data_IF_341185302419
#
_entry.id   IF_341185302419
#
_cell.length_a   1.000
_cell.length_b   1.000
_cell.length_c   1.000
_cell.angle_alpha   90.00
_cell.angle_beta   90.00
_cell.angle_gamma   90.00
#
_symmetry.space_group_name_H-M   'P 1'
#
loop_
_entity.id
_entity.type
_entity.pdbx_description
1 polymer ?
#
# COMPACT_ATOMS: atom_id res chain seq x y z
N UNK A 1 44.94 7.33 -46.61
CA UNK A 1 43.88 6.82 -46.55
C UNK A 1 43.73 7.44 -44.87
N UNK A 2 42.81 7.74 -44.44
CA UNK A 2 42.73 8.47 -42.73
C UNK A 2 42.37 6.95 -42.29
N UNK A 3 42.60 6.85 -41.39
CA UNK A 3 42.26 5.23 -40.55
C UNK A 3 40.59 5.90 -40.46
N UNK A 4 40.08 4.76 -39.57
CA UNK A 4 38.59 4.83 -39.11
C UNK A 4 38.37 5.07 -37.45
N UNK A 5 39.74 5.53 -36.79
CA UNK A 5 39.67 5.69 -35.42
C UNK A 5 39.75 8.01 -35.98
N UNK A 6 40.63 7.90 -36.67
CA UNK A 6 40.61 9.21 -37.44
C UNK A 6 39.54 9.88 -37.53
N UNK A 7 38.79 9.35 -38.34
CA UNK A 7 37.38 9.65 -39.16
C UNK A 7 36.18 9.56 -38.04
N UNK A 8 36.42 8.65 -36.70
CA UNK A 8 35.71 8.69 -35.09
C UNK A 8 36.11 9.84 -34.36
N UNK A 9 37.11 10.30 -34.54
CA UNK A 9 37.97 11.27 -33.62
C UNK A 9 37.27 12.09 -33.91
N UNK A 10 37.34 12.53 -35.41
CA UNK A 10 36.97 13.91 -35.80
C UNK A 10 35.77 14.17 -35.79
N UNK A 11 34.98 13.31 -35.82
CA UNK A 11 33.48 13.30 -35.61
C UNK A 11 33.28 13.57 -34.19
N UNK A 12 33.54 12.85 -33.50
CA UNK A 12 33.25 12.90 -31.97
C UNK A 12 33.90 14.30 -31.71
N UNK A 13 34.42 14.97 -32.34
CA UNK A 13 35.53 16.45 -32.20
C UNK A 13 34.05 17.50 -32.44
N UNK A 14 33.77 16.92 -33.54
CA UNK A 14 32.63 18.15 -34.10
C UNK A 14 31.54 18.05 -33.19
N UNK A 15 30.84 16.89 -32.92
CA UNK A 15 29.53 16.50 -31.66
C UNK A 15 30.13 17.09 -30.46
N UNK A 16 30.80 16.95 -30.18
CA UNK A 16 31.38 17.95 -28.91
C UNK A 16 31.35 19.44 -29.11
N UNK A 17 32.43 19.49 -29.53
CA UNK A 17 32.14 20.98 -30.21
C UNK A 17 30.64 21.85 -30.17
N UNK A 18 29.66 21.00 -31.18
CA UNK A 18 28.36 21.34 -31.27
C UNK A 18 27.59 21.86 -29.77
N UNK A 19 28.21 20.93 -29.15
CA UNK A 19 27.07 20.51 -27.44
C UNK A 19 28.30 21.83 -27.02
N UNK A 20 29.27 21.98 -26.86
CA UNK A 20 29.84 23.45 -26.12
C UNK A 20 29.36 24.63 -26.38
N UNK A 21 28.74 24.67 -27.77
CA UNK A 21 28.12 26.11 -28.26
C UNK A 21 26.98 26.54 -27.44
N UNK A 22 26.11 25.06 -27.11
CA UNK A 22 24.90 24.80 -26.57
C UNK A 22 24.78 25.24 -25.17
N UNK A 23 26.12 25.84 -24.47
CA UNK A 23 25.72 26.05 -22.76
C UNK A 23 24.72 25.85 -21.94
N UNK A 24 23.34 26.78 -22.79
CA UNK A 24 22.59 27.39 -21.75
C UNK A 24 21.93 25.56 -21.85
N UNK A 25 21.50 25.20 -22.93
CA UNK A 25 20.88 23.82 -23.11
C UNK A 25 21.39 22.48 -22.23
N UNK A 26 22.90 22.51 -22.74
CA UNK A 26 23.70 21.69 -21.48
C UNK A 26 23.20 21.75 -20.45
N UNK A 27 23.42 22.85 -19.57
CA UNK A 27 23.08 23.27 -18.13
C UNK A 27 21.56 22.71 -17.71
N UNK A 28 20.65 22.76 -18.42
CA UNK A 28 18.90 22.55 -18.44
C UNK A 28 19.13 21.03 -18.27
N UNK A 29 19.75 20.33 -19.58
CA UNK A 29 19.89 18.95 -19.64
C UNK A 29 20.67 18.57 -18.01
N UNK A 30 21.46 18.62 -17.50
CA UNK A 30 22.30 18.49 -16.33
C UNK A 30 21.09 18.65 -15.59
N UNK A 31 21.19 19.90 -15.20
CA UNK A 31 20.16 20.26 -14.10
C UNK A 31 18.85 19.62 -13.73
N UNK A 32 18.07 19.30 -15.19
CA UNK A 32 16.63 18.47 -14.84
C UNK A 32 16.55 17.14 -14.35
N UNK A 33 17.98 16.11 -14.37
CA UNK A 33 17.51 14.98 -13.76
C UNK A 33 17.99 14.98 -12.60
N UNK A 34 19.00 16.24 -12.62
CA UNK A 34 19.27 16.63 -10.76
C UNK A 34 18.49 17.23 -9.74
N UNK A 35 17.34 17.96 -10.58
CA UNK A 35 16.42 18.59 -9.64
C UNK A 35 15.48 17.51 -9.85
N UNK A 36 15.01 16.54 -10.49
CA UNK A 36 14.10 15.46 -10.22
C UNK A 36 15.21 14.65 -9.00
N UNK A 37 16.15 14.30 -9.16
CA UNK A 37 16.93 13.48 -8.09
C UNK A 37 17.18 14.38 -7.07
N UNK A 38 17.04 15.61 -6.86
CA UNK A 38 17.20 16.30 -5.72
C UNK A 38 15.42 16.59 -4.69
N UNK A 39 14.64 16.04 -5.74
CA UNK A 39 12.79 16.16 -4.87
C UNK A 39 12.84 14.93 -4.48
N UNK A 40 13.65 14.13 -5.31
CA UNK A 40 13.15 12.60 -4.14
C UNK A 40 14.15 12.53 -2.97
N UNK A 41 15.40 13.28 -2.79
CA UNK A 41 16.15 13.28 -1.73
C UNK A 41 15.21 14.69 -0.77
N UNK A 42 14.35 15.15 -1.28
CA UNK A 42 13.39 16.90 -0.44
C UNK A 42 12.73 16.05 0.07
N UNK A 43 11.83 14.99 -0.59
CA UNK A 43 10.98 13.83 -0.19
C UNK A 43 11.13 12.86 0.81
N UNK A 44 12.44 12.85 0.75
CA UNK A 44 13.14 11.69 2.04
C UNK A 44 13.18 12.52 2.91
N UNK A 45 13.50 13.83 3.16
CA UNK A 45 13.78 14.45 4.16
C UNK A 45 12.42 14.66 5.01
N UNK A 46 11.45 14.79 4.75
CA UNK A 46 10.24 15.09 4.88
C UNK A 46 9.65 13.61 5.88
N UNK A 47 10.11 12.69 5.86
CA UNK A 47 9.78 10.83 5.76
C UNK A 47 10.68 10.07 7.10
N UNK A 48 9.89 10.04 8.60
CA UNK A 48 11.09 9.23 9.07
C UNK A 48 11.69 7.76 9.00
N UNK A 49 12.98 7.28 9.11
CA UNK A 49 13.52 5.98 9.40
C UNK A 49 13.59 5.30 10.67
N UNK A 50 13.20 4.42 11.10
CA UNK A 50 13.07 3.84 12.38
C UNK A 50 13.66 2.49 11.83
N UNK A 51 14.85 1.90 12.70
CA UNK A 51 15.16 0.55 12.83
C UNK A 51 14.83 -0.10 14.31
N UNK A 52 14.18 -1.34 14.05
CA UNK A 52 13.54 -1.75 14.93
C UNK A 52 14.25 -3.24 14.58
N UNK A 53 15.56 -3.99 15.37
CA UNK A 53 16.07 -5.00 15.38
C UNK A 53 15.55 -6.00 16.23
N UNK A 54 14.54 -5.87 17.71
CA UNK A 54 13.80 -6.78 18.20
C UNK A 54 12.79 -7.48 17.27
N UNK A 55 12.21 -8.13 17.60
CA UNK A 55 10.90 -8.37 17.26
C UNK A 55 9.94 -7.96 18.19
N UNK A 56 8.92 -7.43 17.41
CA UNK A 56 8.09 -6.94 18.15
C UNK A 56 6.96 -7.68 18.77
N UNK A 57 7.03 -7.89 20.18
CA UNK A 57 5.32 -8.66 20.93
C UNK A 57 4.64 -7.73 20.89
N UNK A 58 3.58 -8.53 21.16
CA UNK A 58 1.64 -7.99 21.64
C UNK A 58 1.67 -8.91 22.34
N UNK A 59 0.58 -7.79 23.39
CA UNK A 59 0.47 -7.84 24.58
C UNK A 59 -1.24 -9.06 24.55
N UNK A 60 -1.34 -10.35 25.19
CA UNK A 60 -2.48 -11.09 25.28
C UNK A 60 -4.05 -10.04 25.32
N UNK A 61 -5.05 -10.02 25.01
CA UNK A 61 -6.12 -9.76 25.41
C UNK A 61 -7.73 -10.56 25.44
N UNK A 62 -8.25 -9.93 26.22
CA UNK A 62 -9.15 -11.11 26.76
C UNK A 62 -10.55 -10.69 25.59
N UNK A 63 -10.98 -11.73 24.71
CA UNK A 63 -11.90 -11.76 23.92
C UNK A 63 -13.43 -11.62 24.80
N UNK A 64 -13.34 -11.74 25.90
CA UNK A 64 -14.81 -11.60 26.40
C UNK A 64 -14.95 -10.29 27.13
N UNK A 65 -14.71 -9.73 26.39
CA UNK A 65 -15.16 -7.56 26.93
C UNK A 65 -14.93 -7.65 25.07
N UNK A 66 -16.25 -6.03 25.37
CA UNK A 66 -15.97 -5.56 24.11
C UNK A 66 -15.21 -4.46 24.10
N UNK A 67 -14.54 -3.60 22.73
CA UNK A 67 -13.81 -2.66 22.77
C UNK A 67 -14.44 -1.42 23.54
N UNK A 68 -13.72 -0.25 24.31
CA UNK A 68 -14.13 0.58 24.72
C UNK A 68 -14.50 1.56 24.00
N UNK A 69 -14.47 1.74 22.72
CA UNK A 69 -15.21 2.65 21.66
C UNK A 69 -16.47 1.77 21.36
N UNK A 70 -16.83 0.91 21.36
CA UNK A 70 -18.18 0.02 20.48
C UNK A 70 -19.04 0.76 21.64
N UNK A 71 -19.36 1.98 21.92
CA UNK A 71 -20.81 2.60 22.50
C UNK A 71 -21.50 3.10 21.63
N UNK A 72 -23.15 2.27 22.12
CA UNK A 72 -24.07 2.36 21.04
C UNK A 72 -24.27 4.13 20.95
N UNK A 73 -24.55 4.31 20.14
CA UNK A 73 -25.36 5.79 19.60
C UNK A 73 -25.92 6.14 20.46
N UNK A 74 -27.33 5.84 21.27
CA UNK A 74 -27.76 6.48 21.97
C UNK A 74 -27.17 6.85 23.10
N UNK A 75 -26.31 6.02 23.35
CA UNK A 75 -25.63 6.14 24.88
C UNK A 75 -24.70 7.69 24.89
N UNK A 76 -24.67 8.17 23.28
CA UNK A 76 -23.95 9.30 23.52
C UNK A 76 -24.45 10.58 23.62
N UNK A 77 -25.70 10.24 23.68
CA UNK A 77 -27.05 11.76 24.01
C UNK A 77 -27.00 11.58 25.58
N UNK A 78 -26.53 10.14 26.60
CA UNK A 78 -27.58 10.78 27.75
C UNK A 78 -25.63 10.99 28.39
N UNK A 79 -26.00 12.30 29.64
CA UNK A 79 -24.94 11.85 30.90
C UNK A 79 -24.83 10.86 31.50
N UNK A 80 -25.39 9.37 31.05
CA UNK A 80 -25.34 8.79 32.01
C UNK A 80 -24.50 7.86 32.28
N UNK A 81 -23.71 7.56 33.49
CA UNK A 81 -22.67 6.88 33.41
C UNK A 81 -22.54 5.21 32.96
N UNK A 82 -21.84 4.46 32.62
CA UNK A 82 -21.60 3.12 32.44
C UNK A 82 -22.64 2.61 33.48
N UNK A 83 -22.98 1.33 33.15
CA UNK A 83 -22.71 0.37 32.01
C UNK A 83 -24.21 1.13 30.32
N UNK A 84 -23.15 0.61 29.34
CA UNK A 84 -23.92 1.25 28.14
C UNK A 84 -24.44 0.11 27.85
N UNK A 85 -25.43 -0.43 26.96
CA UNK A 85 -26.22 -1.46 26.39
C UNK A 85 -26.25 -1.77 24.88
N UNK A 86 -26.48 -2.54 24.55
CA UNK A 86 -25.90 -3.63 23.55
C UNK A 86 -27.30 -4.53 22.94
N UNK A 87 -28.12 -4.28 22.17
CA UNK A 87 -29.27 -5.49 21.86
C UNK A 87 -28.58 -6.41 20.35
N UNK A 88 -29.09 -7.31 20.81
CA UNK A 88 -28.27 -8.32 19.42
C UNK A 88 -30.19 -9.02 18.81
N UNK A 89 -29.72 -9.44 17.50
CA UNK A 89 -30.65 -10.02 16.67
C UNK A 89 -30.30 -11.99 16.86
N UNK A 90 -31.53 -12.50 16.88
CA UNK A 90 -31.05 -13.93 16.07
C UNK A 90 -32.11 -14.26 15.40
N UNK A 91 -31.77 -15.75 14.59
CA UNK A 91 -32.91 -16.36 14.18
C UNK A 91 -32.31 -17.55 13.55
N UNK A 92 -33.08 -18.76 13.55
CA UNK A 92 -34.90 -18.50 13.37
C UNK A 92 -35.34 -18.50 15.17
N UNK A 93 -36.30 -18.05 15.30
CA UNK A 93 -37.14 -17.60 16.74
C UNK A 93 -38.14 -19.01 16.63
N UNK A 94 -36.85 -20.00 17.68
CA UNK A 94 -37.87 -21.19 18.04
C UNK A 94 -36.95 -21.21 19.34
N UNK A 95 -37.96 -22.64 19.78
CA UNK A 95 -37.37 -22.85 21.51
C UNK A 95 -36.20 -22.74 21.70
N UNK A 96 -35.17 -23.83 20.91
CA UNK A 96 -34.04 -23.84 21.18
C UNK A 96 -33.67 -22.93 20.92
N UNK A 97 -33.28 -21.87 19.67
CA UNK A 97 -32.89 -21.09 19.61
C UNK A 97 -32.21 -19.56 20.78
N UNK A 98 -34.03 -19.44 20.74
CA UNK A 98 -34.16 -18.71 21.94
C UNK A 98 -32.84 -18.94 23.50
N UNK A 99 -33.26 -20.34 24.17
CA UNK A 99 -32.64 -20.24 24.95
C UNK A 99 -30.91 -20.71 25.00
N UNK A 100 -30.70 -21.25 23.46
CA UNK A 100 -29.25 -20.56 23.02
C UNK A 100 -29.30 -19.28 23.22
N UNK A 101 -29.41 -18.39 22.59
CA UNK A 101 -29.34 -16.81 22.57
C UNK A 101 -29.49 -16.06 23.82
N UNK A 102 -30.51 -16.42 25.27
CA UNK A 102 -30.19 -16.36 26.68
C UNK A 102 -29.17 -16.84 26.90
N UNK A 103 -28.45 -18.14 26.56
CA UNK A 103 -26.96 -17.98 27.34
C UNK A 103 -26.08 -17.11 27.06
N UNK A 104 -26.17 -16.91 25.52
CA UNK A 104 -25.05 -16.27 24.81
C UNK A 104 -25.24 -14.64 25.59
N UNK A 105 -26.36 -13.77 25.74
CA UNK A 105 -26.59 -12.34 26.51
C UNK A 105 -26.05 -12.83 27.70
N UNK A 106 -26.37 -13.94 28.46
CA UNK A 106 -25.17 -14.46 30.04
C UNK A 106 -23.87 -14.30 29.44
N UNK A 107 -23.39 -15.23 28.84
CA UNK A 107 -21.76 -15.00 28.75
C UNK A 107 -21.65 -13.95 28.20
N UNK A 108 -21.85 -12.62 27.78
CA UNK A 108 -21.62 -11.23 27.26
C UNK A 108 -21.81 -10.70 28.37
N UNK A 109 -22.31 -10.93 29.86
CA UNK A 109 -22.13 -9.55 31.08
C UNK A 109 -21.09 -10.09 32.13
N UNK A 110 -19.98 -9.60 31.62
CA UNK A 110 -18.71 -10.26 32.08
C UNK A 110 -18.87 -8.48 33.23
N UNK A 111 -18.63 -9.39 34.95
CA UNK A 111 -18.94 -8.15 35.81
C UNK A 111 -18.11 -7.14 35.82
N UNK A 112 -18.97 -5.79 35.76
CA UNK A 112 -17.89 -4.35 35.78
C UNK A 112 -17.42 -3.73 34.47
N UNK A 113 -17.75 -4.53 33.39
CA UNK A 113 -17.69 -4.19 31.83
C UNK A 113 -18.78 -3.12 31.86
N UNK A 114 -18.03 -1.66 31.26
CA UNK A 114 -18.72 -0.62 30.76
C UNK A 114 -19.64 -0.79 29.58
N UNK A 115 -19.59 -1.93 29.02
CA UNK A 115 -20.18 -2.16 27.21
C UNK A 115 -20.86 -3.29 27.79
N UNK A 116 -22.02 -3.70 27.54
CA UNK A 116 -22.85 -5.05 27.93
C UNK A 116 -23.85 -5.50 26.96
N UNK A 117 -24.59 -6.60 26.97
CA UNK A 117 -25.81 -6.97 26.29
C UNK A 117 -26.69 -7.32 26.48
N UNK A 118 -27.58 -6.10 26.65
CA UNK A 118 -28.88 -6.38 27.48
C UNK A 118 -29.85 -7.46 27.02
N UNK A 119 -30.17 -7.93 25.70
CA UNK A 119 -30.80 -8.73 25.50
C UNK A 119 -31.18 -9.33 24.44
N UNK A 120 -31.53 -10.34 23.59
CA UNK A 120 -31.45 -10.76 21.73
C UNK A 120 -32.97 -10.95 21.78
N UNK A 121 -33.15 -10.20 20.24
CA UNK A 121 -34.19 -10.19 20.08
C UNK A 121 -34.57 -11.27 18.68
N UNK A 122 -35.20 -12.44 18.99
CA UNK A 122 -35.76 -13.61 17.77
C UNK A 122 -36.38 -12.81 16.58
N UNK A 123 -35.88 -13.46 15.38
CA UNK A 123 -36.92 -13.04 14.37
C UNK A 123 -37.11 -14.58 13.68
N UNK A 124 -38.10 -14.77 12.99
CA UNK A 124 -38.47 -15.76 12.07
C UNK A 124 -37.65 -16.22 11.32
N UNK A 125 -37.24 -15.64 10.06
CA UNK A 125 -35.65 -15.65 9.27
C UNK A 125 -34.76 -14.80 9.38
N UNK A 126 -34.02 -15.19 8.70
CA UNK A 126 -32.51 -14.47 8.51
C UNK A 126 -32.61 -13.25 7.54
N UNK A 127 -33.27 -13.40 6.21
CA UNK A 127 -33.72 -12.09 5.76
C UNK A 127 -34.88 -11.15 6.44
N UNK A 128 -35.32 -11.58 7.17
CA UNK A 128 -36.79 -10.13 7.81
C UNK A 128 -35.62 -10.00 9.12
N UNK A 129 -34.61 -10.44 9.52
CA UNK A 129 -33.33 -10.55 10.49
C UNK A 129 -32.77 -8.97 9.17
N UNK A 130 -32.26 -9.38 8.26
CA UNK A 130 -31.54 -8.02 7.91
C UNK A 130 -32.40 -6.95 7.01
N UNK A 131 -33.56 -7.54 6.96
CA UNK A 131 -34.69 -6.61 6.53
C UNK A 131 -35.09 -5.39 7.61
N UNK A 132 -35.09 -6.03 8.55
CA UNK A 132 -35.50 -5.40 9.97
C UNK A 132 -34.59 -4.22 10.16
N UNK A 133 -32.50 -4.71 10.20
CA UNK A 133 -31.35 -4.06 10.52
C UNK A 133 -31.24 -2.58 9.45
N UNK A 134 -31.60 -3.43 7.92
CA UNK A 134 -31.35 -2.30 6.69
C UNK A 134 -32.37 -1.37 7.02
N UNK A 135 -33.31 -1.54 7.49
CA UNK A 135 -34.43 -0.46 7.66
C UNK A 135 -33.98 0.68 8.98
N UNK A 136 -33.46 -0.10 9.72
CA UNK A 136 -33.23 1.05 10.63
C UNK A 136 -31.80 1.84 9.92
N UNK A 137 -31.97 3.37 10.83
CA UNK A 137 -30.16 4.22 10.74
C UNK A 137 -29.76 3.24 11.62
N UNK A 138 -28.74 2.35 11.06
CA UNK A 138 -27.59 2.11 12.26
C UNK A 138 -27.05 3.22 12.85
N UNK A 139 -26.52 4.21 12.44
CA UNK A 139 -26.03 5.41 13.21
C UNK A 139 -27.41 5.67 14.60
N UNK A 140 -27.98 4.88 14.57
CA UNK A 140 -29.31 5.23 15.59
C UNK A 140 -29.52 3.92 16.23
N UNK A 141 -29.12 3.10 15.93
CA UNK A 141 -29.92 1.77 16.37
C UNK A 141 -29.07 0.92 17.27
N UNK A 142 -29.74 0.58 18.74
CA UNK A 142 -29.21 -0.16 19.47
C UNK A 142 -28.48 -1.61 19.69
N UNK A 143 -28.54 -2.38 18.25
CA UNK A 143 -28.55 -3.01 17.71
C UNK A 143 -26.94 -3.27 16.96
N UNK A 144 -26.42 -4.24 17.89
CA UNK A 144 -24.72 -4.76 17.94
C UNK A 144 -24.78 -5.07 16.01
N UNK A 145 -25.73 -6.05 16.39
CA UNK A 145 -25.33 -7.52 15.39
C UNK A 145 -26.74 -8.66 15.38
N UNK A 146 -26.87 -9.54 14.59
CA UNK A 146 -27.38 -10.57 14.67
C UNK A 146 -26.91 -11.98 14.32
N UNK A 147 -27.51 -13.30 15.23
CA UNK A 147 -26.68 -14.45 14.63
C UNK A 147 -27.89 -14.92 14.12
N UNK A 148 -27.22 -15.37 12.89
CA UNK A 148 -27.86 -16.33 12.42
C UNK A 148 -27.82 -17.65 12.27
N UNK A 149 -28.61 -19.24 13.09
CA UNK A 149 -28.69 -20.11 13.40
C UNK A 149 -28.81 -21.18 12.02
N UNK A 150 -27.85 -21.69 11.59
CA UNK A 150 -28.57 -22.67 10.33
C UNK A 150 -28.52 -24.20 10.78
N UNK A 151 -29.36 -24.68 10.01
CA UNK A 151 -29.80 -26.07 10.62
C UNK A 151 -30.43 -26.92 11.87
N UNK A 152 -30.97 -25.69 12.65
CA UNK A 152 -31.75 -26.06 13.74
C UNK A 152 -33.59 -25.44 13.54
N UNK A 153 -33.42 -27.06 13.85
CA UNK A 153 -34.90 -27.18 13.42
C UNK A 153 -35.96 -27.34 14.65
N UNK A 154 -37.08 -27.10 14.85
CA UNK A 154 -37.81 -26.99 15.91
C UNK A 154 -38.12 -28.10 16.73
N UNK A 155 -37.53 -29.44 16.09
CA UNK A 155 -37.66 -30.65 16.79
C UNK A 155 -37.68 -30.97 18.13
N UNK A 156 -36.68 -30.48 18.47
CA UNK A 156 -36.58 -30.31 20.39
C UNK A 156 -35.66 -29.62 20.77
N UNK A 157 -34.68 -30.10 22.03
CA UNK A 157 -33.91 -29.14 22.75
C UNK A 157 -32.82 -29.71 22.35
N UNK A 158 -32.21 -30.78 21.79
CA UNK A 158 -31.29 -31.55 21.38
C UNK A 158 -30.22 -30.71 20.59
N UNK A 159 -29.11 -30.43 20.61
CA UNK A 159 -28.34 -29.69 19.10
C UNK A 159 -27.99 -30.75 18.39
N UNK A 160 -28.18 -30.16 17.02
CA UNK A 160 -27.35 -30.91 15.99
C UNK A 160 -26.15 -31.31 16.17
N UNK A 161 -25.41 -32.28 15.35
CA UNK A 161 -24.73 -33.10 15.74
C UNK A 161 -23.52 -32.48 14.86
N UNK A 162 -23.92 -31.38 13.90
CA UNK A 162 -23.03 -30.22 13.15
C UNK A 162 -23.87 -28.70 13.11
N UNK A 163 -23.05 -28.36 13.75
CA UNK A 163 -23.84 -27.09 14.28
C UNK A 163 -23.34 -25.81 13.21
N UNK A 164 -24.24 -25.07 12.72
CA UNK A 164 -23.43 -24.18 11.76
C UNK A 164 -24.73 -22.59 11.75
N UNK A 165 -23.49 -21.46 11.82
CA UNK A 165 -24.30 -20.15 12.72
C UNK A 165 -23.63 -19.16 11.68
N UNK A 166 -23.98 -18.07 11.48
CA UNK A 166 -23.51 -16.77 10.81
C UNK A 166 -23.70 -15.69 11.97
N UNK A 167 -22.48 -15.08 11.73
CA UNK A 167 -22.78 -13.62 12.94
C UNK A 167 -22.14 -12.41 11.52
N UNK A 168 -23.91 -11.55 11.61
CA UNK A 168 -24.15 -11.05 10.87
C UNK A 168 -24.11 -9.41 11.79
N UNK A 169 -23.23 -8.45 11.07
CA UNK A 169 -22.48 -7.46 11.86
C UNK A 169 -22.51 -6.16 10.56
N UNK A 170 -22.37 -4.97 11.05
CA UNK A 170 -22.88 -4.02 10.15
C UNK A 170 -21.73 -4.24 9.05
N UNK A 171 -22.11 -3.48 7.75
CA UNK A 171 -21.52 -3.52 6.80
C UNK A 171 -19.96 -2.76 6.69
N UNK A 172 -20.23 -1.94 7.20
CA UNK A 172 -19.36 -0.39 7.46
C UNK A 172 -18.99 -1.00 9.15
N UNK A 173 -17.55 -0.93 9.54
CA UNK A 173 -17.20 -1.08 10.78
C UNK A 173 -17.32 0.58 11.68
N UNK A 174 -18.35 0.42 12.81
CA UNK A 174 -18.28 1.70 13.54
C UNK A 174 -17.02 2.26 13.79
N UNK A 175 -15.78 1.41 14.19
CA UNK A 175 -14.38 1.95 15.15
C UNK A 175 -13.27 1.76 13.75
N UNK A 176 -13.55 1.92 12.60
CA UNK A 176 -12.61 2.15 11.33
C UNK A 176 -11.51 3.36 11.95
N UNK A 177 -10.56 3.21 12.05
CA UNK A 177 -9.26 4.14 12.43
C UNK A 177 -9.30 4.96 11.40
N UNK A 178 -9.37 6.20 11.14
CA UNK A 178 -8.76 7.05 10.08
C UNK A 178 -7.85 7.45 9.14
N UNK A 179 -8.13 6.22 8.23
CA UNK A 179 -6.52 6.47 6.93
C UNK A 179 -7.54 6.82 5.71
N UNK A 180 -6.56 7.24 4.92
CA UNK A 180 -6.88 7.31 3.64
C UNK A 180 -7.66 5.58 2.37
N UNK A 181 -7.14 5.28 3.04
CA UNK A 181 -7.98 3.62 2.91
C UNK A 181 -8.90 3.08 4.08
N UNK A 182 -9.99 3.91 4.43
CA UNK A 182 -10.69 3.30 5.35
C UNK A 182 -11.86 2.71 4.73
N UNK A 183 -11.37 1.29 4.11
CA UNK A 183 -12.51 0.73 3.53
C UNK A 183 -13.78 0.65 4.43
N UNK A 184 -14.95 0.89 3.37
CA UNK A 184 -16.32 1.29 3.66
C UNK A 184 -17.05 -0.44 3.87
N UNK A 185 -16.42 -1.13 3.98
CA UNK A 185 -16.41 -2.39 4.16
C UNK A 185 -15.67 -3.39 4.23
N UNK A 186 -16.14 -4.57 5.12
CA UNK A 186 -15.15 -6.06 5.65
C UNK A 186 -14.59 -6.10 3.98
N UNK A 187 -13.57 -6.88 4.27
CA UNK A 187 -12.71 -7.34 3.56
C UNK A 187 -12.89 -8.54 3.21
N UNK A 188 -14.06 -9.58 3.16
CA UNK A 188 -13.62 -10.80 3.41
C UNK A 188 -13.33 -11.72 2.30
N UNK A 189 -12.90 -11.47 0.98
CA UNK A 189 -12.68 -12.08 -0.56
C UNK A 189 -11.22 -11.70 -0.58
N UNK A 190 -10.40 -11.43 0.72
CA UNK A 190 -8.60 -11.44 0.38
C UNK A 190 -8.23 -11.73 2.40
N UNK A 191 -7.59 -12.52 1.51
CA UNK A 191 -6.69 -13.17 2.92
C UNK A 191 -5.77 -12.18 3.09
N UNK A 192 -5.07 -11.09 2.44
CA UNK A 192 -4.35 -10.10 2.91
C UNK A 192 -4.43 -8.64 2.30
N UNK A 193 -4.14 -7.56 2.97
CA UNK A 193 -4.71 -6.35 1.89
C UNK A 193 -4.25 -5.88 0.47
N UNK A 194 -4.63 -5.59 -0.38
CA UNK A 194 -4.11 -4.89 -1.36
C UNK A 194 -2.64 -4.19 -1.28
N UNK A 195 -2.34 -2.99 -0.18
CA UNK A 195 -0.99 -2.84 0.23
C UNK A 195 -0.43 -3.35 1.19
N UNK A 196 0.83 -3.79 1.31
CA UNK A 196 1.42 -4.51 2.01
C UNK A 196 2.43 -3.60 2.53
N UNK A 197 2.41 -2.90 3.66
CA UNK A 197 3.62 -2.33 4.03
C UNK A 197 4.18 -3.37 5.18
N UNK A 198 5.92 -2.84 4.68
CA UNK A 198 6.78 -3.40 5.34
C UNK A 198 6.95 -3.73 7.22
N UNK A 199 5.73 -3.27 7.57
CA UNK A 199 5.29 -3.21 8.97
C UNK A 199 4.30 -3.94 9.67
N UNK A 200 4.62 -4.09 11.29
CA UNK A 200 3.45 -4.42 11.50
C UNK A 200 2.33 -3.56 11.72
N UNK A 201 1.36 -4.51 11.01
CA UNK A 201 -0.51 -3.73 11.06
C UNK A 201 -0.55 -3.24 12.40
N UNK A 202 -0.91 -2.01 12.61
CA UNK A 202 -1.33 -1.08 13.57
C UNK A 202 -0.39 -1.57 14.93
N UNK A 203 0.87 -1.41 14.32
CA UNK A 203 1.20 -1.58 15.89
C UNK A 203 1.40 -1.27 16.99
N UNK A 204 1.00 -0.27 17.42
CA UNK A 204 0.66 0.11 18.67
C UNK A 204 -0.76 -0.57 19.12
N UNK A 205 -1.33 -1.12 18.19
CA UNK A 205 -2.82 -1.92 18.97
C UNK A 205 -2.45 -3.34 18.69
N UNK A 206 -2.82 -3.99 20.33
CA UNK A 206 -2.70 -5.33 20.76
C UNK A 206 -3.72 -6.00 19.98
N UNK A 207 -5.33 -5.68 19.45
CA UNK A 207 -6.08 -6.40 19.23
C UNK A 207 -6.23 -6.40 17.56
N UNK A 208 -5.05 -6.38 16.70
CA UNK A 208 -4.72 -6.83 15.54
C UNK A 208 -5.32 -5.71 13.83
N UNK A 209 -5.86 -4.43 14.75
CA UNK A 209 -6.33 -3.88 13.76
C UNK A 209 -7.04 -3.69 12.54
N UNK A 210 -7.30 -3.54 11.64
CA UNK A 210 -8.19 -3.33 10.43
C UNK A 210 -8.29 -4.72 10.16
N UNK A 211 -9.40 -5.46 9.92
CA UNK A 211 -10.99 -5.06 9.75
C UNK A 211 -11.43 -4.70 10.92
N UNK A 212 -10.67 -5.01 11.88
CA UNK A 212 -11.55 -4.82 13.51
C UNK A 212 -12.26 -5.57 14.04
N UNK A 213 -12.06 -6.99 14.14
CA UNK A 213 -12.71 -7.88 14.47
C UNK A 213 -12.98 -8.02 15.76
N UNK A 214 -11.70 -7.23 16.62
CA UNK A 214 -12.48 -7.35 17.95
C UNK A 214 -13.07 -5.71 18.10
N UNK A 215 -12.49 -4.46 17.73
CA UNK A 215 -12.76 -3.31 17.91
C UNK A 215 -14.70 -3.34 17.72
N UNK A 216 -15.22 -4.17 16.56
CA UNK A 216 -16.78 -4.22 16.35
C UNK A 216 -17.38 -5.51 17.16
N UNK A 217 -16.46 -5.76 18.23
CA UNK A 217 -17.18 -6.85 18.84
C UNK A 217 -17.56 -8.59 18.52
N UNK A 218 -17.35 -8.49 17.09
CA UNK A 218 -17.38 -9.54 16.21
C UNK A 218 -16.74 -10.72 17.26
N UNK A 219 -15.30 -10.89 17.92
CA UNK A 219 -14.77 -12.24 18.97
C UNK A 219 -15.74 -12.40 19.80
N UNK A 220 -16.18 -11.07 20.80
CA UNK A 220 -16.67 -11.82 22.05
C UNK A 220 -17.94 -12.34 21.76
N UNK A 221 -18.99 -11.95 20.31
CA UNK A 221 -20.32 -12.36 19.90
C UNK A 221 -19.68 -13.59 19.87
N UNK A 222 -18.76 -14.41 18.80
CA UNK A 222 -18.32 -15.36 18.59
C UNK A 222 -17.96 -16.35 19.49
N UNK A 223 -17.20 -15.58 20.74
CA UNK A 223 -16.78 -16.71 22.10
C UNK A 223 -17.65 -16.86 22.81
N UNK A 224 -18.96 -15.84 22.78
CA UNK A 224 -20.25 -16.04 23.44
C UNK A 224 -21.21 -17.44 23.05
N UNK A 225 -21.00 -16.95 21.60
CA UNK A 225 -22.00 -18.11 20.99
C UNK A 225 -21.37 -19.69 21.21
N UNK A 226 -19.83 -19.67 20.86
CA UNK A 226 -19.50 -21.04 20.97
C UNK A 226 -19.29 -21.54 22.60
N UNK A 227 -19.51 -21.07 23.09
CA UNK A 227 -19.54 -21.33 24.94
C UNK A 227 -20.48 -21.60 25.23
N UNK A 228 -22.11 -21.06 24.35
CA UNK A 228 -23.31 -21.54 25.21
C UNK A 228 -23.21 -22.85 23.94
N UNK A 229 -22.65 -23.23 23.21
CA UNK A 229 -23.21 -24.60 22.80
C UNK A 229 -22.44 -25.71 23.56
N UNK A 230 -21.33 -24.93 23.77
CA UNK A 230 -20.38 -25.86 24.92
C UNK A 230 -21.16 -26.22 26.20
N UNK A 231 -22.09 -25.13 26.80
CA UNK A 231 -22.64 -25.40 28.01
C UNK A 231 -24.05 -26.17 27.78
N UNK A 232 -24.33 -26.23 26.40
CA UNK A 232 -25.76 -27.00 26.28
C UNK A 232 -25.40 -28.76 26.07
N UNK A 233 -23.90 -28.91 25.49
CA UNK A 233 -23.42 -30.47 25.23
C UNK A 233 -23.17 -30.67 26.74
N UNK A 234 -23.53 -30.14 27.80
CA UNK A 234 -23.23 -29.80 29.47
C UNK A 234 -21.74 -29.73 29.78
N UNK A 235 -21.11 -28.79 28.88
CA UNK A 235 -19.57 -28.77 29.37
C UNK A 235 -18.95 -27.88 30.85
N UNK A 236 -18.52 -27.42 31.65
CA UNK A 236 -18.59 -26.85 32.51
C UNK A 236 -17.58 -25.42 31.93
N UNK A 237 -18.36 -24.50 31.60
CA UNK A 237 -17.14 -23.45 31.06
C UNK A 237 -17.07 -22.12 32.41
N UNK A 238 -16.99 -22.80 32.92
CA UNK A 238 -16.54 -21.51 34.46
C UNK A 238 -14.83 -21.23 34.37
N UNK A 239 -14.35 -21.72 34.24
CA UNK A 239 -12.58 -22.37 34.31
C UNK A 239 -11.75 -22.04 33.43
N UNK A 240 -12.77 -21.64 32.34
CA UNK A 240 -11.87 -21.50 30.85
C UNK A 240 -12.03 -20.14 30.22
N UNK A 241 -10.62 -19.58 30.32
CA UNK A 241 -9.94 -18.28 29.98
C UNK A 241 -9.79 -18.27 29.07
N UNK A 242 -9.77 -17.53 27.71
CA UNK A 242 -9.86 -17.34 26.46
C UNK A 242 -9.01 -16.04 26.21
N UNK A 243 -7.50 -16.25 25.73
CA UNK A 243 -7.10 -14.81 25.31
C UNK A 243 -6.73 -14.91 23.88
N UNK A 244 -6.62 -13.70 23.39
CA UNK A 244 -6.37 -13.75 22.09
C UNK A 244 -4.93 -13.10 22.35
N UNK A 245 -3.67 -13.33 21.22
CA UNK A 245 -2.58 -12.92 21.06
C UNK A 245 -2.02 -12.73 20.06
N UNK A 246 -1.48 -11.65 19.34
CA UNK A 246 -1.20 -11.74 17.95
C UNK A 246 0.62 -12.34 18.25
N UNK A 247 0.76 -13.09 17.00
CA UNK A 247 1.93 -13.47 16.68
C UNK A 247 2.82 -12.40 16.34
N UNK A 248 4.10 -12.77 17.48
CA UNK A 248 5.68 -11.42 17.28
C UNK A 248 5.80 -11.25 15.57
N UNK A 249 6.18 -10.27 15.57
CA UNK A 249 6.53 -9.51 13.77
C UNK A 249 7.97 -9.52 14.18
N UNK A 250 8.61 -10.15 13.14
CA UNK A 250 10.07 -10.14 13.35
C UNK A 250 10.82 -8.69 13.00
N UNK A 251 11.95 -8.59 13.42
CA UNK A 251 13.14 -7.32 12.86
C UNK A 251 12.60 -6.55 11.58
N UNK A 252 12.41 -5.11 12.04
CA UNK A 252 12.02 -4.52 10.55
C UNK A 252 12.51 -3.19 10.22
N UNK A 253 12.16 -2.30 9.04
CA UNK A 253 12.53 -0.97 9.04
C UNK A 253 11.22 -0.18 8.84
N UNK A 254 10.92 0.78 9.73
CA UNK A 254 9.56 1.44 9.43
C UNK A 254 10.03 2.38 8.60
N UNK A 255 10.09 2.11 7.24
CA UNK A 255 9.96 3.32 6.05
C UNK A 255 8.93 3.40 5.30
N UNK A 256 8.24 4.38 5.56
CA UNK A 256 7.43 4.76 4.57
C UNK A 256 7.17 5.20 3.47
N UNK A 257 8.84 5.49 3.08
CA UNK A 257 9.19 6.15 1.91
C UNK A 257 9.39 5.11 0.83
N UNK A 258 9.64 4.53 1.56
CA UNK A 258 9.96 3.40 0.32
C UNK A 258 8.77 2.69 -0.47
N UNK A 259 7.37 2.92 -0.04
CA UNK A 259 6.20 2.87 -0.70
C UNK A 259 6.70 3.80 -1.61
N UNK A 260 6.34 5.01 -1.52
CA UNK A 260 6.47 6.62 -2.31
C UNK A 260 6.87 6.17 -3.13
N UNK A 261 8.29 5.85 -2.78
CA UNK A 261 9.62 5.89 -3.82
C UNK A 261 9.27 4.36 -5.44
N UNK A 262 8.66 3.35 -4.73
CA UNK A 262 8.23 2.20 -5.52
C UNK A 262 7.37 3.15 -6.35
N UNK A 263 6.41 3.45 -6.59
CA UNK A 263 5.61 4.36 -7.29
C UNK A 263 6.07 5.53 -8.25
N UNK A 264 6.82 6.34 -7.61
CA UNK A 264 7.38 7.82 -8.03
C UNK A 264 8.46 7.53 -9.29
N UNK A 265 9.48 6.50 -8.58
CA UNK A 265 10.83 6.56 -9.11
C UNK A 265 11.01 6.25 -10.76
N UNK A 266 9.86 5.19 -11.51
CA UNK A 266 10.07 5.23 -12.79
C UNK A 266 9.93 6.93 -13.04
N UNK A 267 8.85 7.51 -12.80
CA UNK A 267 8.39 8.50 -13.54
C UNK A 267 9.63 9.85 -12.98
N UNK A 268 9.89 9.48 -11.91
CA UNK A 268 11.60 10.75 -11.98
C UNK A 268 12.42 10.57 -12.77
N UNK A 269 12.92 8.98 -12.88
CA UNK A 269 13.79 9.11 -13.89
C UNK A 269 13.74 9.12 -15.70
N UNK A 270 12.47 8.92 -15.83
CA UNK A 270 11.80 9.20 -17.27
C UNK A 270 11.64 10.74 -16.95
N UNK A 271 11.26 11.86 -16.46
CA UNK A 271 11.31 13.16 -16.71
C UNK A 271 12.57 13.47 -16.40
N UNK A 272 13.62 12.98 -15.51
CA UNK A 272 14.71 13.36 -15.93
C UNK A 272 15.71 13.44 -17.23
N UNK A 273 15.45 12.09 -17.88
CA UNK A 273 16.41 12.05 -19.18
C UNK A 273 15.85 12.65 -19.96
N UNK A 274 13.93 13.12 -20.34
CA UNK A 274 13.20 13.83 -21.28
C UNK A 274 14.01 14.12 -22.34
N UNK A 275 14.58 15.86 -21.77
CA UNK A 275 15.20 16.39 -21.82
C UNK A 275 16.30 15.91 -23.07
N UNK A 276 16.86 15.21 -22.30
CA UNK A 276 18.34 14.57 -23.20
C UNK A 276 17.66 13.64 -24.30
N UNK A 277 17.12 12.83 -24.05
CA UNK A 277 16.43 12.22 -25.32
C UNK A 277 15.59 13.06 -26.67
N UNK A 278 14.85 14.00 -25.93
CA UNK A 278 14.62 14.81 -27.00
C UNK A 278 15.48 15.49 -27.90
N UNK A 279 16.71 15.99 -27.17
CA UNK A 279 17.89 16.97 -28.14
C UNK A 279 18.58 15.94 -28.39
N UNK A 280 18.89 14.75 -28.36
CA UNK A 280 19.29 13.56 -29.25
C UNK A 280 18.83 13.95 -30.38
N UNK A 281 17.41 13.55 -30.24
CA UNK A 281 16.44 13.30 -31.52
C UNK A 281 16.83 14.63 -32.59
N UNK A 282 16.82 15.46 -31.56
CA UNK A 282 16.98 16.99 -32.45
C UNK A 282 18.25 17.38 -32.82
N UNK A 283 19.07 16.58 -32.38
CA UNK A 283 20.45 17.07 -33.59
C UNK A 283 20.63 16.03 -34.51
N UNK A 284 20.53 14.94 -34.12
CA UNK A 284 20.11 13.77 -35.19
C UNK A 284 19.58 14.05 -36.46
N UNK A 285 18.29 14.59 -36.07
CA UNK A 285 17.48 15.46 -37.28
C UNK A 285 17.71 16.75 -38.08
N UNK A 286 18.24 17.30 -37.38
CA UNK A 286 19.05 18.61 -37.39
C UNK A 286 19.78 18.77 -38.42
N UNK A 287 20.86 17.70 -38.07
CA UNK A 287 21.93 17.21 -39.42
C UNK A 287 21.37 15.96 -40.38
N UNK A 288 19.91 15.99 -40.57
CA UNK A 288 19.46 15.00 -41.39
C UNK A 288 19.23 16.24 -42.12
N UNK A 289 18.16 17.19 -41.33
CA UNK A 289 17.76 18.50 -42.55
C UNK A 289 18.45 19.25 -43.28
N UNK A 290 19.80 19.33 -42.65
CA UNK A 290 20.87 20.13 -42.95
C UNK A 290 22.05 19.25 -44.28
N UNK A 291 21.18 18.18 -44.68
CA UNK A 291 22.15 17.20 -45.18
C UNK A 291 23.66 17.39 -44.69
N UNK A 292 23.97 17.62 -44.01
CA UNK A 292 25.43 17.18 -43.61
C UNK A 292 26.19 15.76 -42.95
N UNK A 293 25.43 14.84 -43.06
CA UNK A 293 25.45 13.31 -42.70
C UNK A 293 25.56 13.01 -44.54
N UNK A 294 25.35 13.68 -45.42
CA UNK A 294 24.82 13.16 -47.12
C UNK A 294 26.44 13.82 -47.29
N UNK A 295 26.51 14.87 -46.95
CA UNK A 295 27.91 15.60 -47.45
C UNK A 295 29.01 14.92 -46.96
N UNK A 296 29.16 14.67 -46.14
CA UNK A 296 30.41 14.25 -45.03
C UNK A 296 30.69 12.60 -45.91
N UNK A 297 29.44 11.69 -45.99
CA UNK A 297 29.50 10.18 -47.19
C UNK A 297 30.19 10.97 -48.29
N UNK A 298 29.72 11.79 -48.94
CA UNK A 298 30.57 12.19 -50.22
C UNK A 298 31.86 12.62 -49.70
N UNK A 299 32.18 12.60 -49.12
CA UNK A 299 33.92 13.11 -48.23
C UNK A 299 34.47 11.59 -47.75
N UNK A 300 33.73 10.36 -48.12
CA UNK A 300 34.27 9.12 -47.72
C UNK A 300 34.06 8.52 -46.58
N UNK A 301 33.27 9.29 -45.43
CA UNK A 301 32.80 8.78 -44.66
C UNK A 301 31.55 7.38 -44.36
N UNK A 302 32.00 6.30 -44.04
CA UNK A 302 31.19 5.29 -43.83
C UNK A 302 29.62 5.67 -42.53
N UNK A 303 27.93 5.23 -43.26
CA UNK A 303 27.52 5.45 -42.03
C UNK A 303 27.19 5.16 -40.83
N UNK A 304 28.06 3.75 -40.73
CA UNK A 304 28.37 3.39 -38.98
C UNK A 304 28.69 4.03 -37.84
N UNK A 305 29.79 5.31 -39.15
CA UNK A 305 31.25 5.91 -37.80
C UNK A 305 30.21 6.64 -37.46
N UNK A 306 28.53 7.84 -38.21
CA UNK A 306 27.85 8.62 -37.88
C UNK A 306 27.39 8.05 -36.87
N UNK A 307 26.59 7.18 -36.80
CA UNK A 307 25.86 6.23 -35.19
C UNK A 307 26.75 6.02 -34.40
N UNK A 308 28.36 5.58 -34.53
CA UNK A 308 28.95 5.50 -33.18
C UNK A 308 29.37 6.61 -32.79
N UNK A 309 29.49 8.02 -33.57
CA UNK A 309 29.87 9.37 -32.88
C UNK A 309 28.96 9.70 -31.85
N UNK A 310 28.04 9.78 -32.86
CA UNK A 310 26.52 9.99 -31.81
C UNK A 310 26.30 9.36 -30.96
N UNK A 311 26.39 7.88 -31.03
CA UNK A 311 26.29 6.90 -29.91
C UNK A 311 27.81 7.77 -28.50
N UNK A 312 28.89 7.48 -28.66
CA UNK A 312 29.75 7.47 -28.04
C UNK A 312 29.64 9.11 -27.32
N UNK A 313 29.15 9.74 -27.99
CA UNK A 313 29.24 11.27 -27.27
C UNK A 313 27.73 11.38 -26.52
N UNK A 314 26.66 10.87 -26.81
CA UNK A 314 25.60 10.47 -26.13
C UNK A 314 25.61 9.79 -24.62
N UNK A 315 26.73 8.74 -25.12
CA UNK A 315 27.08 7.72 -23.97
C UNK A 315 28.10 8.31 -22.54
N UNK A 316 29.12 8.79 -23.14
CA UNK A 316 29.63 9.48 -22.79
C UNK A 316 29.06 10.53 -21.36
N UNK A 317 28.25 11.77 -22.00
CA UNK A 317 27.47 12.77 -21.47
C UNK A 317 26.42 12.06 -20.72
N UNK A 318 26.01 10.90 -20.83
CA UNK A 318 24.45 10.04 -20.26
C UNK A 318 25.18 9.62 -18.54
N UNK A 319 26.79 8.84 -18.92
CA UNK A 319 27.34 8.49 -17.97
C UNK A 319 27.69 9.53 -16.57
N UNK A 320 28.02 10.56 -17.14
CA UNK A 320 28.20 12.13 -16.19
C UNK A 320 26.97 11.65 -15.37
N UNK A 321 25.76 11.72 -16.11
CA UNK A 321 24.27 12.53 -15.67
C UNK A 321 24.07 11.02 -14.15
N UNK A 322 24.34 10.03 -15.21
CA UNK A 322 23.74 8.75 -14.07
C UNK A 322 24.60 8.38 -12.66
N UNK A 323 25.92 8.92 -13.01
CA UNK A 323 26.98 8.56 -11.78
C UNK A 323 26.72 9.84 -10.50
N UNK A 324 26.11 11.45 -11.34
CA UNK A 324 25.27 12.76 -10.35
C UNK A 324 24.39 11.89 -9.67
N UNK A 325 23.26 11.35 -10.32
CA UNK A 325 21.88 10.86 -10.51
C UNK A 325 22.18 10.12 -8.73
N UNK A 326 23.26 9.13 -9.32
CA UNK A 326 23.64 7.46 -8.35
C UNK A 326 23.78 8.22 -6.86
N UNK A 327 24.57 8.94 -6.71
CA UNK A 327 25.77 10.23 -6.19
C UNK A 327 24.57 10.54 -5.34
N UNK A 328 23.30 11.45 -5.88
CA UNK A 328 22.02 12.06 -5.36
C UNK A 328 21.13 10.67 -4.87
N UNK A 329 20.91 9.47 -4.99
CA UNK A 329 20.48 8.34 -4.31
C UNK A 329 20.82 7.99 -3.45
N UNK A 330 22.05 7.69 -3.40
CA UNK A 330 22.86 6.94 -2.09
C UNK A 330 23.61 7.69 -0.96
N UNK A 331 23.79 9.16 -1.18
CA UNK A 331 23.77 9.89 0.16
C UNK A 331 22.79 9.60 0.86
N UNK A 332 23.31 9.40 2.38
CA UNK A 332 22.11 9.61 3.52
C UNK A 332 22.02 11.09 3.75
N UNK A 333 20.87 11.08 3.88
CA UNK A 333 20.47 12.45 4.68
C UNK A 333 20.64 12.27 6.41
N UNK A 334 21.80 13.53 6.86
CA UNK A 334 22.05 13.42 8.49
C UNK A 334 20.77 13.68 9.00
N UNK A 335 19.55 14.17 8.67
CA UNK A 335 18.55 15.16 9.35
C UNK A 335 17.62 13.35 9.56
N UNK A 336 17.44 12.53 8.70
CA UNK A 336 17.03 11.45 8.49
C UNK A 336 17.96 9.77 9.24
N UNK A 337 19.06 9.46 8.48
CA UNK A 337 20.05 8.80 9.20
C UNK A 337 20.13 7.62 7.57
N UNK A 338 19.56 7.98 6.75
CA UNK A 338 19.15 7.43 5.16
C UNK A 338 18.83 8.02 4.23
N UNK A 339 19.52 7.44 3.11
CA UNK A 339 19.75 7.77 1.92
C UNK A 339 18.16 7.32 1.21
N UNK A 340 18.26 7.89 0.17
CA UNK A 340 16.92 7.66 -0.59
C UNK A 340 16.64 5.91 -1.14
N UNK A 341 17.49 5.49 -1.38
CA UNK A 341 17.99 3.95 -1.44
C UNK A 341 19.01 3.80 -0.50
N UNK A 342 18.72 3.34 0.31
CA UNK A 342 19.28 3.01 1.55
C UNK A 342 20.03 1.82 1.39
N UNK A 343 19.40 0.62 1.40
CA UNK A 343 20.15 -0.65 1.42
C UNK A 343 20.42 -1.12 -0.23
N UNK A 344 20.48 -0.56 -0.94
CA UNK A 344 21.21 -0.98 -2.52
C UNK A 344 23.05 -1.36 -2.50
N UNK A 345 23.35 -1.27 -3.46
CA UNK A 345 24.41 -1.53 -3.96
C UNK A 345 24.82 -0.91 -4.84
N UNK A 346 25.58 0.68 -4.83
CA UNK A 346 25.86 1.07 -5.45
C UNK A 346 26.40 0.90 -6.86
N UNK A 347 26.93 -0.22 -7.17
CA UNK A 347 27.54 -1.02 -8.82
C UNK A 347 26.25 -0.94 -9.13
N UNK A 348 25.32 -1.96 -8.50
CA UNK A 348 24.08 -2.24 -9.18
C UNK A 348 23.02 -1.46 -9.60
N UNK A 349 22.68 -0.37 -9.12
CA UNK A 349 22.19 0.96 -9.25
C UNK A 349 22.84 1.84 -9.98
N UNK A 350 24.13 2.11 -10.17
CA UNK A 350 24.66 2.35 -11.51
C UNK A 350 24.51 2.00 -12.91
N UNK A 351 24.85 0.51 -12.63
CA UNK A 351 24.52 -0.15 -13.88
C UNK A 351 23.21 -0.11 -14.48
N UNK A 352 21.98 -0.65 -13.33
CA UNK A 352 20.73 -0.30 -13.84
C UNK A 352 20.62 1.55 -14.43
N UNK A 353 21.11 2.23 -14.33
CA UNK A 353 21.22 3.80 -14.67
C UNK A 353 21.23 3.78 -16.25
N UNK A 354 22.76 2.83 -16.23
CA UNK A 354 23.10 3.13 -17.20
C UNK A 354 22.73 2.50 -18.39
N UNK A 355 22.40 1.16 -18.39
CA UNK A 355 21.44 -0.22 -18.76
C UNK A 355 20.13 1.10 -19.47
N UNK A 356 19.24 1.83 -18.84
CA UNK A 356 17.86 2.79 -19.23
C UNK A 356 18.66 4.01 -20.01
N UNK A 357 19.78 4.54 -19.69
CA UNK A 357 20.66 5.55 -20.67
C UNK A 357 21.08 4.70 -22.05
N UNK A 358 21.48 3.68 -22.21
CA UNK A 358 21.45 3.14 -23.47
C UNK A 358 20.12 3.20 -24.30
N UNK A 359 19.40 2.33 -23.48
CA UNK A 359 18.06 1.98 -23.84
C UNK A 359 17.12 3.64 -24.33
N UNK A 360 17.54 4.94 -24.03
CA UNK A 360 17.04 5.92 -24.31
C UNK A 360 18.09 6.44 -25.31
N UNK A 361 19.06 6.15 -25.42
CA UNK A 361 19.48 6.63 -26.43
C UNK A 361 19.58 6.39 -27.66
N UNK A 362 19.25 4.54 -27.65
CA UNK A 362 18.70 4.02 -28.99
C UNK A 362 17.43 4.14 -29.19
N UNK A 363 16.32 4.12 -28.49
CA UNK A 363 15.08 4.55 -28.70
C UNK A 363 15.32 6.30 -28.85
N UNK A 364 16.06 7.23 -28.90
CA UNK A 364 16.29 8.35 -29.18
C UNK A 364 16.51 8.47 -30.83
N UNK A 365 17.20 7.35 -31.19
CA UNK A 365 18.28 7.09 -32.78
C UNK A 365 16.98 6.44 -33.61
N UNK A 366 16.28 5.81 -33.36
CA UNK A 366 15.13 5.02 -33.60
C UNK A 366 14.27 5.93 -34.31
N UNK A 367 13.37 6.92 -32.88
CA UNK A 367 12.58 8.15 -32.92
C UNK A 367 13.02 9.02 -34.24
N UNK A 368 14.00 9.31 -33.89
CA UNK A 368 14.84 10.07 -35.29
C UNK A 368 14.96 9.88 -36.49
N UNK A 369 14.78 8.57 -36.69
CA UNK A 369 14.76 7.96 -38.18
C UNK A 369 13.02 8.23 -38.98
N UNK A 370 12.39 8.81 -38.26
CA UNK A 370 11.06 9.11 -38.93
C UNK A 370 10.89 10.24 -39.43
N UNK A 371 11.49 11.51 -38.37
CA UNK A 371 11.53 12.84 -38.94
C UNK A 371 12.80 13.41 -39.67
N UNK A 372 12.20 14.11 -40.52
CA UNK A 372 12.97 14.91 -41.45
C UNK A 372 12.85 15.79 -41.46
N UNK A 373 12.57 17.12 -40.31
CA UNK A 373 12.88 18.01 -39.81
C UNK A 373 12.91 18.34 -38.60
N UNK A 374 14.22 19.52 -38.33
CA UNK A 374 14.72 19.02 -36.72
C UNK A 374 13.79 19.89 -35.65
N UNK A 375 12.78 20.89 -36.22
CA UNK A 375 11.61 22.02 -35.47
C UNK A 375 10.58 21.65 -34.70
N UNK A 376 10.85 20.83 -33.84
CA UNK A 376 10.14 21.26 -32.46
C UNK A 376 10.16 22.98 -31.63
N UNK A 377 9.70 23.30 -31.80
CA UNK A 377 9.62 24.61 -31.55
C UNK A 377 9.10 24.79 -30.13
N UNK A 378 10.07 24.88 -29.06
CA UNK A 378 9.57 25.96 -28.20
C UNK A 378 11.32 26.62 -27.57
#
# INVERSE_FOLDING_TARGET
MTGVGTQLGLLFWKNWLLQKRKVVVTIFEISLPLLFAAFLLLMRSFVSYEEYLEPTYFDPFLVTRFSRTLIPPTALDLEDPPPFYWQLGYSPDNSLTNAIAEKMVENLQPMFAPIQVRSATGFPTENEMVDFFQKQNFSSSDYLGGIAFHNMDDAGMDLPTNITYSIRLNSSPRNSPGSFAAQIEWPTDYLFPFYQFPVPREKNSTEGGFPGYYREGFLAIQHAVDKAFMQFKGANTRNISTVLRRYPYPPYYDDRYVSILQFNFPDVIMFGVILIALNITRSVTHEKEKRLKESMKMMGLSNWIHWTAWFLKSLIYCTIIMILMSVFFLVPLKSVGAAVVNNTNPVILFIFLMMYSIATIMYSFMISSFFSKGMFIW
#
